data_IF_060299212841
#
_entry.id   IF_060299212841
#
_cell.length_a   1.000
_cell.length_b   1.000
_cell.length_c   1.000
_cell.angle_alpha   90.00
_cell.angle_beta   90.00
_cell.angle_gamma   90.00
#
_symmetry.space_group_name_H-M   'P 1'
#
loop_
_entity.id
_entity.type
_entity.pdbx_description
1 polymer ?
#
# COMPACT_ATOMS: atom_id res chain seq x y z
N UNK A 1 -31.50 21.36 13.83
CA UNK A 1 -32.57 22.09 12.95
C UNK A 1 -32.27 23.25 12.12
N UNK A 2 -32.21 22.55 10.37
CA UNK A 2 -31.71 23.30 9.45
C UNK A 2 -29.58 24.09 9.53
N UNK A 3 -28.91 23.58 8.40
CA UNK A 3 -28.94 23.87 7.28
C UNK A 3 -28.95 25.99 7.10
N UNK A 4 -27.70 25.95 6.20
CA UNK A 4 -26.88 25.82 5.05
C UNK A 4 -26.18 26.79 4.92
N UNK A 5 -24.61 26.50 4.80
CA UNK A 5 -23.53 26.27 3.56
C UNK A 5 -23.78 27.86 2.70
N UNK A 6 -22.35 27.86 2.19
CA UNK A 6 -22.10 29.21 1.45
C UNK A 6 -20.59 28.99 1.32
N UNK A 7 -19.37 28.93 -0.07
CA UNK A 7 -19.74 28.20 -1.62
C UNK A 7 -18.91 29.31 -1.83
N UNK A 8 -17.69 28.24 -3.06
CA UNK A 8 -17.16 28.66 -4.11
C UNK A 8 -15.06 28.90 -3.48
N UNK A 9 -14.76 28.05 -4.53
CA UNK A 9 -14.85 28.61 -5.95
C UNK A 9 -13.58 27.37 -6.32
N UNK A 10 -13.87 26.98 -7.86
CA UNK A 10 -14.32 26.79 -9.01
C UNK A 10 -14.43 25.70 -9.71
N UNK A 11 -15.09 25.25 -10.73
CA UNK A 11 -15.34 24.07 -11.84
C UNK A 11 -14.80 24.91 -13.16
N UNK A 12 -13.89 24.19 -13.91
CA UNK A 12 -13.34 24.39 -14.86
C UNK A 12 -13.95 23.41 -16.02
N UNK A 13 -15.08 23.95 -17.14
CA UNK A 13 -15.55 23.07 -17.76
C UNK A 13 -14.65 22.51 -18.91
N UNK A 14 -14.50 21.14 -19.21
CA UNK A 14 -14.00 21.00 -20.60
C UNK A 14 -15.00 19.52 -21.01
N UNK A 15 -15.65 19.71 -22.07
CA UNK A 15 -16.24 18.87 -23.29
C UNK A 15 -15.24 17.45 -23.43
N UNK A 16 -16.13 16.66 -23.75
CA UNK A 16 -15.61 14.99 -24.29
C UNK A 16 -15.58 16.02 -25.32
N UNK A 17 -14.19 14.87 -25.70
CA UNK A 17 -13.67 14.15 -27.07
C UNK A 17 -12.93 12.91 -27.05
N UNK A 18 -13.61 11.86 -27.46
CA UNK A 18 -13.08 10.65 -27.66
C UNK A 18 -12.00 10.49 -28.61
N UNK A 19 -11.43 10.27 -28.05
CA UNK A 19 -9.59 10.37 -28.63
C UNK A 19 -9.11 8.43 -28.56
N UNK A 20 -9.54 7.72 -29.47
CA UNK A 20 -9.12 5.55 -28.90
C UNK A 20 -7.76 5.45 -29.38
N UNK A 21 -6.81 5.88 -28.54
CA UNK A 21 -5.86 4.94 -28.68
C UNK A 21 -5.25 4.48 -27.67
N UNK A 22 -5.53 2.89 -27.23
CA UNK A 22 -4.39 1.61 -27.65
C UNK A 22 -3.66 2.31 -26.23
N UNK A 23 -3.58 2.06 -25.15
CA UNK A 23 -2.34 1.18 -24.19
C UNK A 23 -3.24 0.09 -22.77
N UNK A 24 -2.99 -1.23 -22.90
CA UNK A 24 -3.83 -2.10 -21.97
C UNK A 24 -3.23 -2.24 -20.66
N UNK A 25 -3.46 -1.08 -19.82
CA UNK A 25 -3.45 -1.33 -18.11
C UNK A 25 -4.30 -0.08 -17.55
N UNK A 26 -5.15 -0.57 -16.74
CA UNK A 26 -6.15 0.43 -15.96
C UNK A 26 -5.65 0.59 -14.41
N UNK A 27 -4.65 1.91 -14.41
CA UNK A 27 -4.18 2.20 -12.94
C UNK A 27 -5.73 3.14 -12.32
N UNK A 28 -5.36 3.13 -11.00
CA UNK A 28 -6.44 3.65 -10.02
C UNK A 28 -5.69 4.51 -8.80
N UNK A 29 -6.28 5.30 -8.59
CA UNK A 29 -5.56 6.24 -7.22
C UNK A 29 -7.40 6.89 -6.61
N UNK A 30 -6.55 7.66 -5.80
CA UNK A 30 -7.30 8.13 -4.53
C UNK A 30 -7.19 9.22 -3.80
N UNK A 31 -8.28 10.43 -4.09
CA UNK A 31 -7.74 12.03 -2.89
C UNK A 31 -7.06 11.79 -1.29
N UNK A 32 -5.94 12.92 -1.91
CA UNK A 32 -5.11 12.89 -1.32
C UNK A 32 -4.95 13.14 0.58
N UNK A 33 -4.36 12.66 0.99
CA UNK A 33 -3.82 12.90 2.79
C UNK A 33 -2.79 13.87 2.79
N UNK A 34 -3.27 15.28 3.13
CA UNK A 34 -2.48 16.42 3.18
C UNK A 34 -1.82 16.50 4.96
N UNK A 35 -0.76 17.16 4.83
CA UNK A 35 0.14 17.43 6.01
C UNK A 35 -0.66 17.83 7.04
N UNK A 36 -0.60 17.65 7.94
CA UNK A 36 -1.16 17.62 9.57
C UNK A 36 -0.46 19.14 10.11
N UNK A 37 -1.16 20.41 10.18
CA UNK A 37 -0.99 21.28 10.68
C UNK A 37 -1.39 21.43 12.15
N UNK A 38 -0.22 21.30 13.00
CA UNK A 38 0.08 21.00 14.82
C UNK A 38 -1.52 22.55 15.28
N UNK A 39 -2.10 21.61 15.80
CA UNK A 39 -3.25 22.71 17.15
C UNK A 39 -2.64 21.66 18.23
N UNK A 40 -2.08 22.11 19.51
CA UNK A 40 -1.77 22.08 20.91
C UNK A 40 -2.83 21.75 21.45
N UNK A 41 -3.26 20.27 21.88
CA UNK A 41 -3.84 20.41 23.37
C UNK A 41 -3.77 19.04 24.12
N UNK A 42 -3.18 18.61 25.27
CA UNK A 42 -2.71 18.03 26.14
C UNK A 42 -3.66 16.84 26.56
N UNK A 43 -3.29 15.36 26.79
CA UNK A 43 -2.88 14.67 27.85
C UNK A 43 -4.62 14.23 28.21
N UNK A 44 -4.97 12.90 28.35
CA UNK A 44 -5.35 12.00 29.61
C UNK A 44 -4.88 10.54 29.06
N UNK A 45 -4.64 9.88 30.39
CA UNK A 45 -4.13 8.21 30.53
C UNK A 45 -5.45 7.42 30.45
N UNK A 46 -5.45 6.48 29.56
CA UNK A 46 -6.13 5.04 30.11
C UNK A 46 -5.57 3.63 29.90
N UNK A 47 -5.67 2.98 31.03
CA UNK A 47 -4.88 1.28 31.05
C UNK A 47 -5.81 0.45 30.39
N UNK A 48 -5.45 -0.58 29.56
CA UNK A 48 -6.16 -1.95 29.38
C UNK A 48 -5.57 -2.64 28.62
N UNK A 49 -4.29 -3.20 28.93
CA UNK A 49 -4.07 -4.29 28.28
C UNK A 49 -4.04 -6.11 28.89
N UNK A 50 -4.82 -7.07 28.24
CA UNK A 50 -5.18 -8.24 28.55
C UNK A 50 -4.79 -9.22 27.55
N UNK A 51 -4.09 -10.25 27.69
CA UNK A 51 -3.59 -11.30 27.15
C UNK A 51 -4.68 -12.15 26.31
N UNK A 52 -4.80 -12.74 25.43
CA UNK A 52 -5.02 -13.94 25.06
C UNK A 52 -3.74 -14.47 24.00
N UNK A 53 -2.96 -15.44 25.20
CA UNK A 53 -2.34 -16.77 24.28
C UNK A 53 -2.10 -17.72 25.14
N UNK A 54 -3.16 -18.68 24.49
CA UNK A 54 -3.19 -19.84 24.65
C UNK A 54 -4.08 -21.26 24.33
N UNK A 55 -3.52 -21.88 23.02
CA UNK A 55 -3.92 -23.86 22.99
C UNK A 55 -3.42 -23.58 21.75
N UNK A 56 -2.29 -24.78 21.70
CA UNK A 56 -1.49 -25.43 20.65
C UNK A 56 -2.06 -26.27 21.26
N UNK A 57 -3.30 -27.51 20.37
CA UNK A 57 -3.67 -28.71 20.37
C UNK A 57 -3.21 -29.50 18.76
N UNK A 58 -3.02 -30.71 19.08
CA UNK A 58 -2.52 -31.79 17.71
C UNK A 58 -3.80 -31.53 16.96
N UNK A 59 -3.01 -31.48 16.18
CA UNK A 59 -4.18 -31.67 14.60
C UNK A 59 -3.74 -32.16 14.04
N UNK A 60 -3.64 -33.08 13.27
CA UNK A 60 -3.33 -34.57 12.13
C UNK A 60 -2.72 -33.97 11.37
N UNK A 61 -1.78 -34.33 10.67
CA UNK A 61 -0.67 -34.33 9.12
C UNK A 61 -2.48 -34.58 7.91
N UNK A 62 -2.74 -32.89 7.50
CA UNK A 62 -3.97 -33.80 5.93
C UNK A 62 -3.12 -33.02 5.06
N UNK A 63 -2.87 -33.83 4.38
CA UNK A 63 -2.45 -32.77 2.57
C UNK A 63 -3.68 -31.93 2.23
N UNK A 64 -3.42 -30.53 2.46
CA UNK A 64 -4.16 -29.26 1.81
C UNK A 64 -4.45 -29.45 -0.06
N UNK A 65 -5.62 -29.82 -0.22
CA UNK A 65 -5.71 -29.37 -1.95
C UNK A 65 -6.91 -27.92 -1.53
N UNK A 66 -6.84 -27.31 -2.86
CA UNK A 66 -7.25 -25.99 -2.74
C UNK A 66 -8.86 -25.89 -2.61
N UNK A 67 -9.48 -26.74 -1.45
CA UNK A 67 -10.72 -26.82 -1.44
C UNK A 67 -10.90 -26.39 0.03
N UNK A 68 -10.34 -26.32 0.54
CA UNK A 68 -10.42 -26.60 2.42
C UNK A 68 -10.01 -25.26 2.98
N UNK A 69 -9.17 -24.33 2.38
CA UNK A 69 -8.44 -23.12 2.64
C UNK A 69 -8.79 -22.57 1.78
N UNK A 70 -9.62 -20.77 2.07
CA UNK A 70 -9.69 -19.90 0.91
C UNK A 70 -8.16 -19.83 1.08
N UNK A 71 -7.51 -20.31 -0.04
CA UNK A 71 -5.69 -19.73 -0.01
C UNK A 71 -5.40 -18.48 -0.82
N UNK A 72 -6.21 -18.24 -1.22
CA UNK A 72 -6.15 -16.34 -1.98
C UNK A 72 -6.71 -15.54 -0.48
N UNK A 73 -7.34 -15.58 0.27
CA UNK A 73 -7.72 -15.13 1.26
C UNK A 73 -6.55 -15.13 2.66
N UNK A 74 -5.89 -16.09 2.54
CA UNK A 74 -4.78 -16.33 3.60
C UNK A 74 -3.37 -15.47 2.47
N UNK A 75 -3.07 -15.65 1.43
CA UNK A 75 -1.98 -14.51 1.28
C UNK A 75 -2.55 -13.37 1.26
N UNK A 76 -3.91 -12.43 0.60
CA UNK A 76 -4.58 -11.88 0.59
C UNK A 76 -3.92 -10.98 2.10
N UNK A 77 -4.56 -11.99 2.91
CA UNK A 77 -4.16 -11.47 4.71
C UNK A 77 -2.80 -10.88 4.86
N UNK A 78 -1.63 -12.01 4.65
CA UNK A 78 -0.48 -11.42 4.31
C UNK A 78 0.16 -10.39 3.97
N UNK A 79 -0.29 -10.47 2.35
CA UNK A 79 -0.04 -9.29 1.89
C UNK A 79 -0.04 -7.87 2.73
N UNK A 80 -1.66 -8.00 2.68
CA UNK A 80 -2.29 -6.81 2.93
C UNK A 80 -1.46 -6.33 5.21
N UNK A 81 -1.36 -7.09 5.32
CA UNK A 81 -0.62 -6.84 6.49
C UNK A 81 0.79 -6.64 6.75
N UNK A 82 1.70 -7.05 5.21
CA UNK A 82 2.90 -6.51 4.84
C UNK A 82 2.75 -4.96 4.70
N UNK A 83 1.83 -5.11 3.65
CA UNK A 83 1.84 -3.98 2.97
C UNK A 83 1.70 -2.72 3.90
N UNK A 84 0.48 -2.70 4.71
CA UNK A 84 0.24 -1.42 5.61
C UNK A 84 1.47 -1.25 6.85
N UNK A 85 2.14 -2.52 7.05
CA UNK A 85 3.92 -2.17 7.75
C UNK A 85 4.96 -1.12 6.84
N UNK A 86 4.63 -1.58 5.40
CA UNK A 86 5.54 -1.06 4.09
C UNK A 86 4.86 0.05 4.03
N UNK A 87 4.16 0.50 4.11
CA UNK A 87 3.50 1.86 3.35
C UNK A 87 4.20 3.14 5.25
N UNK A 88 3.72 2.25 5.88
CA UNK A 88 4.03 3.21 7.50
C UNK A 88 5.14 3.31 7.41
N UNK A 89 6.26 2.50 7.36
CA UNK A 89 7.84 2.56 6.46
C UNK A 89 8.33 3.35 6.38
N UNK A 90 7.80 3.13 4.73
CA UNK A 90 7.88 4.29 3.71
C UNK A 90 7.58 5.71 4.12
N UNK A 91 6.91 6.07 4.72
CA UNK A 91 6.10 7.21 5.02
C UNK A 91 6.91 7.91 5.93
N UNK A 92 7.84 7.04 6.85
CA UNK A 92 8.33 6.99 7.95
C UNK A 92 10.05 7.35 7.22
N UNK A 93 10.45 6.69 6.69
CA UNK A 93 11.94 6.63 6.32
C UNK A 93 12.06 7.80 4.76
N UNK A 94 10.84 8.39 4.42
CA UNK A 94 11.18 8.90 3.24
C UNK A 94 10.38 10.56 3.69
N UNK A 95 10.13 10.55 4.91
CA UNK A 95 9.95 11.92 6.03
C UNK A 95 8.34 12.82 4.97
N UNK A 96 8.12 11.94 4.71
CA UNK A 96 6.43 12.39 4.08
C UNK A 96 5.86 13.00 5.09
N UNK A 97 5.64 12.49 6.37
CA UNK A 97 5.15 12.93 7.70
C UNK A 97 6.29 12.91 8.76
N UNK A 98 6.10 13.92 9.80
CA UNK A 98 6.84 14.40 10.84
C UNK A 98 7.16 13.13 11.87
N UNK A 99 8.42 12.79 11.90
CA UNK A 99 8.62 11.55 12.55
C UNK A 99 8.54 11.17 14.00
N UNK A 100 7.52 12.66 15.02
CA UNK A 100 6.77 12.41 16.25
C UNK A 100 5.29 11.84 15.85
N UNK A 101 4.89 11.51 14.60
CA UNK A 101 3.44 10.90 14.82
C UNK A 101 3.91 9.24 14.96
N UNK A 102 5.35 9.17 14.54
CA UNK A 102 5.59 7.48 14.21
C UNK A 102 6.14 6.67 15.77
N UNK A 103 5.51 5.59 16.35
CA UNK A 103 6.07 4.80 16.98
C UNK A 103 6.71 3.47 16.76
N UNK A 104 7.70 3.57 17.31
CA UNK A 104 8.83 2.15 17.15
C UNK A 104 7.70 0.88 17.56
N UNK A 105 7.64 0.04 16.91
CA UNK A 105 7.03 -1.50 16.93
C UNK A 105 8.19 -2.65 16.58
N UNK A 106 7.45 -3.67 16.73
CA UNK A 106 8.15 -4.89 16.26
C UNK A 106 7.36 -5.87 15.20
N UNK A 107 7.52 -5.73 14.32
CA UNK A 107 7.00 -6.48 13.41
C UNK A 107 7.60 -7.92 12.07
N UNK A 108 7.48 -8.75 11.78
CA UNK A 108 8.40 -9.56 11.17
C UNK A 108 9.98 -9.51 11.57
N UNK A 109 9.52 -9.79 13.73
CA UNK A 109 10.86 -9.90 14.39
C UNK A 109 11.56 -8.77 14.15
N UNK A 110 11.63 -7.65 13.03
CA UNK A 110 11.98 -6.32 13.26
C UNK A 110 11.93 -5.19 13.88
N UNK A 111 12.55 -4.14 14.41
CA UNK A 111 12.28 -3.02 14.72
C UNK A 111 11.21 -2.40 13.21
N UNK A 112 10.33 -1.74 13.80
CA UNK A 112 9.54 -1.30 12.47
C UNK A 112 8.71 0.54 13.17
N UNK A 113 8.55 1.24 12.27
CA UNK A 113 8.09 2.47 12.16
C UNK A 113 6.09 2.36 12.12
N UNK A 114 5.55 2.84 13.20
CA UNK A 114 3.73 2.98 12.79
C UNK A 114 3.63 4.16 13.12
N UNK A 115 2.97 4.58 12.44
CA UNK A 115 1.84 5.74 12.67
C UNK A 115 0.70 5.76 13.79
N UNK A 116 0.64 6.74 14.99
CA UNK A 116 -0.27 6.91 16.04
C UNK A 116 -1.22 7.76 15.14
N UNK A 117 -0.95 8.74 14.16
CA UNK A 117 -2.55 9.26 13.47
C UNK A 117 -3.10 8.56 13.54
N UNK A 118 -4.88 8.79 13.89
CA UNK A 118 -5.92 8.19 13.34
C UNK A 118 -6.32 8.05 12.20
N UNK A 119 -6.35 9.45 11.64
CA UNK A 119 -6.78 9.53 10.06
C UNK A 119 -6.02 9.39 9.16
N UNK A 120 -4.61 9.01 9.19
CA UNK A 120 -3.70 8.35 8.20
C UNK A 120 -3.44 6.92 8.64
N UNK A 121 -3.58 6.02 9.60
CA UNK A 121 -4.00 4.91 9.94
C UNK A 121 -5.21 4.26 8.99
N UNK A 122 -6.34 5.35 9.17
CA UNK A 122 -7.57 4.86 8.63
C UNK A 122 -7.38 4.90 7.10
N UNK A 123 -6.88 5.79 6.47
CA UNK A 123 -6.81 6.22 5.03
C UNK A 123 -6.08 5.08 4.92
N UNK A 124 -4.98 4.64 5.21
CA UNK A 124 -4.12 2.98 4.93
C UNK A 124 -5.20 1.79 4.90
N UNK A 125 -5.65 1.60 6.14
CA UNK A 125 -6.32 1.09 6.63
C UNK A 125 -7.66 0.44 5.26
N UNK A 126 -8.70 1.51 5.00
CA UNK A 126 -9.44 1.58 3.62
C UNK A 126 -8.57 1.23 2.71
N UNK A 127 -7.88 1.70 2.59
CA UNK A 127 -6.79 1.63 1.48
C UNK A 127 -6.50 0.22 0.92
N UNK A 128 -6.17 -0.56 1.84
CA UNK A 128 -6.01 -2.02 1.74
C UNK A 128 -7.00 -2.80 1.60
N UNK A 129 -8.27 -2.37 2.53
CA UNK A 129 -9.05 -3.05 2.32
C UNK A 129 -9.78 -3.00 1.62
N UNK A 130 -9.72 -2.36 0.59
CA UNK A 130 -10.56 -2.32 -1.20
C UNK A 130 -9.19 -3.21 -1.78
N UNK A 131 -7.67 -2.80 -1.45
CA UNK A 131 -7.02 -3.75 -2.62
C UNK A 131 -7.17 -5.05 -2.20
N UNK A 132 -7.42 -5.33 -0.97
CA UNK A 132 -7.57 -7.13 -0.30
C UNK A 132 -8.32 -7.80 -1.16
N UNK A 133 -9.56 -7.77 -2.00
CA UNK A 133 -10.16 -8.72 -2.61
C UNK A 133 -9.79 -8.29 -4.00
N UNK A 134 -9.05 -7.59 -4.44
CA UNK A 134 -8.30 -7.50 -5.77
C UNK A 134 -6.99 -8.48 -5.65
N UNK A 135 -6.28 -8.89 -4.31
CA UNK A 135 -5.13 -9.39 -4.26
C UNK A 135 -5.66 -10.69 -3.79
N UNK A 136 -6.62 -11.30 -3.18
CA UNK A 136 -7.18 -12.50 -3.04
C UNK A 136 -8.01 -13.01 -4.05
N UNK A 137 -8.51 -12.67 -5.20
CA UNK A 137 -8.48 -12.78 -6.90
C UNK A 137 -7.16 -12.96 -7.39
N UNK A 138 -5.98 -12.34 -7.01
CA UNK A 138 -5.14 -12.08 -8.34
C UNK A 138 -5.35 -11.52 -9.13
N UNK A 139 -6.14 -10.27 -9.19
CA UNK A 139 -6.25 -9.20 -9.98
C UNK A 139 -5.49 -8.24 -9.88
N UNK A 140 -4.94 -8.08 -8.80
CA UNK A 140 -3.72 -7.17 -8.64
C UNK A 140 -2.27 -7.50 -9.15
N UNK A 141 -2.00 -6.85 -9.77
CA UNK A 141 -0.16 -7.00 -11.08
C UNK A 141 0.64 -6.25 -9.86
N UNK A 142 0.08 -4.77 -9.61
CA UNK A 142 1.45 -3.57 -8.96
C UNK A 142 0.45 -3.07 -7.75
N UNK A 143 0.95 -3.19 -6.95
CA UNK A 143 0.48 -1.97 -5.83
C UNK A 143 1.70 -0.59 -5.66
N UNK A 144 1.71 0.31 -5.67
CA UNK A 144 2.81 1.50 -5.84
C UNK A 144 2.46 2.94 -4.58
N UNK A 145 2.80 3.19 -3.97
CA UNK A 145 3.14 3.42 -3.11
C UNK A 145 3.92 5.50 -4.05
N UNK A 146 3.11 6.24 -3.99
CA UNK A 146 3.31 7.32 -4.54
C UNK A 146 3.54 8.62 -3.68
N UNK A 147 5.38 8.88 -4.24
CA UNK A 147 5.08 10.01 -3.06
C UNK A 147 5.69 11.61 -4.44
N UNK A 148 4.52 12.62 -3.97
CA UNK A 148 4.26 13.31 -5.00
C UNK A 148 4.76 15.08 -4.34
N UNK A 149 5.46 15.33 -5.53
CA UNK A 149 5.83 17.24 -5.10
C UNK A 149 4.23 17.91 -4.16
N UNK A 150 4.98 19.60 -3.89
CA UNK A 150 3.60 20.41 -3.56
C UNK A 150 2.85 20.72 -5.28
N UNK A 151 3.59 20.19 -6.02
CA UNK A 151 3.25 20.83 -7.14
C UNK A 151 2.17 19.58 -7.72
N UNK A 152 1.98 17.98 -7.07
CA UNK A 152 1.29 17.15 -7.27
C UNK A 152 1.69 16.17 -8.33
N UNK A 153 3.46 16.45 -8.64
CA UNK A 153 4.16 15.44 -10.00
C UNK A 153 4.60 14.52 -9.08
N UNK A 154 4.52 13.19 -9.64
CA UNK A 154 5.57 11.96 -8.61
C UNK A 154 6.70 12.16 -9.24
N UNK A 155 7.77 11.87 -7.76
CA UNK A 155 8.56 12.35 -7.30
C UNK A 155 9.31 10.59 -7.08
N UNK A 156 8.81 9.68 -6.79
CA UNK A 156 9.34 8.50 -6.45
C UNK A 156 7.99 7.46 -6.50
N UNK A 157 8.13 6.45 -6.55
CA UNK A 157 7.10 5.37 -6.95
C UNK A 157 7.86 3.73 -6.20
N UNK A 158 7.37 3.79 -5.21
CA UNK A 158 7.81 2.43 -4.45
C UNK A 158 6.38 1.22 -4.70
N UNK A 159 7.09 0.53 -5.86
CA UNK A 159 6.35 0.06 -7.08
C UNK A 159 6.70 -2.07 -6.08
N UNK A 160 5.63 -2.45 -5.51
CA UNK A 160 5.07 -3.48 -5.31
C UNK A 160 4.82 -4.20 -6.15
N UNK A 161 5.54 -5.19 -6.73
CA UNK A 161 4.93 -6.27 -8.10
C UNK A 161 4.64 -7.63 -7.53
N UNK A 162 3.65 -7.92 -7.87
CA UNK A 162 3.00 -9.01 -6.92
C UNK A 162 2.96 -9.79 -7.93
N UNK A 163 3.28 -11.41 -7.86
CA UNK A 163 2.55 -12.21 -9.20
C UNK A 163 1.99 -13.62 -7.97
N UNK A 164 1.49 -14.70 -8.08
CA UNK A 164 0.77 -15.17 -7.25
C UNK A 164 0.62 -16.95 -8.41
N UNK A 165 1.68 -17.51 -8.18
CA UNK A 165 2.10 -18.71 -8.76
C UNK A 165 0.69 -19.62 -8.55
N UNK A 166 0.34 -20.97 -9.74
CA UNK A 166 -0.32 -21.75 -8.94
C UNK A 166 -0.14 -22.60 -8.12
N UNK A 167 -0.91 -23.00 -7.05
CA UNK A 167 -0.54 -23.85 -5.94
C UNK A 167 0.00 -24.96 -6.20
N UNK A 168 1.34 -25.82 -5.83
CA UNK A 168 1.34 -26.64 -5.67
C UNK A 168 0.87 -27.75 -4.32
N UNK A 169 0.74 -28.66 -3.71
CA UNK A 169 0.84 -29.11 -2.66
C UNK A 169 2.00 -28.82 -1.47
N UNK A 170 1.19 -28.30 -1.29
CA UNK A 170 2.29 -27.27 0.35
C UNK A 170 2.40 -28.06 1.93
N UNK A 171 2.67 -28.23 2.40
CA UNK A 171 2.89 -27.83 4.01
C UNK A 171 2.83 -26.85 4.85
N UNK A 172 2.11 -26.29 5.39
CA UNK A 172 1.26 -25.15 5.65
C UNK A 172 2.53 -24.37 6.52
N UNK A 173 2.93 -24.86 7.25
CA UNK A 173 3.35 -24.10 8.93
C UNK A 173 5.12 -23.61 8.03
N UNK A 174 5.48 -24.72 7.77
CA UNK A 174 7.00 -24.28 7.23
C UNK A 174 6.97 -23.10 6.01
N UNK A 175 5.94 -23.23 5.48
CA UNK A 175 5.54 -22.18 3.81
C UNK A 175 5.33 -20.88 5.13
N UNK A 176 4.46 -20.68 5.94
CA UNK A 176 4.31 -19.36 6.08
C UNK A 176 5.12 -18.68 7.33
N UNK A 177 6.13 -19.43 7.91
CA UNK A 177 7.43 -19.02 8.49
C UNK A 177 8.49 -18.71 7.43
N UNK A 178 8.46 -19.17 6.38
CA UNK A 178 9.24 -18.96 5.22
C UNK A 178 9.17 -17.99 4.33
N UNK A 179 7.92 -17.68 4.57
CA UNK A 179 6.99 -16.25 3.50
C UNK A 179 7.82 -14.99 4.79
N UNK A 180 7.38 -14.94 5.98
CA UNK A 180 7.56 -14.42 6.94
C UNK A 180 9.01 -13.73 7.15
N UNK A 181 10.15 -15.04 6.88
CA UNK A 181 11.45 -14.18 6.83
C UNK A 181 11.71 -13.52 5.50
N UNK A 182 11.45 -14.04 4.05
CA UNK A 182 11.65 -13.03 2.87
C UNK A 182 10.75 -11.95 3.09
N UNK A 183 9.46 -11.91 3.74
CA UNK A 183 8.96 -10.02 3.90
C UNK A 183 9.93 -9.20 5.02
N UNK A 184 10.44 -9.92 5.43
CA UNK A 184 11.27 -9.48 6.56
C UNK A 184 12.37 -8.62 5.51
N UNK A 185 12.88 -9.50 4.91
CA UNK A 185 14.23 -8.93 4.59
C UNK A 185 13.20 -7.47 3.27
N UNK A 186 12.31 -7.92 3.16
CA UNK A 186 11.85 -6.58 2.44
C UNK A 186 11.97 -5.27 3.54
N UNK A 187 11.28 -5.24 4.47
CA UNK A 187 11.40 -4.35 5.55
C UNK A 187 12.69 -3.52 5.84
N UNK A 188 13.71 -4.92 5.99
CA UNK A 188 14.94 -4.42 6.16
C UNK A 188 15.65 -3.52 4.94
N UNK A 189 15.11 -3.81 3.67
CA UNK A 189 15.43 -3.21 2.66
C UNK A 189 14.64 -1.67 2.94
N UNK A 190 14.02 -1.38 2.81
CA UNK A 190 13.21 -0.26 2.91
C UNK A 190 13.95 0.54 4.08
N UNK A 191 14.08 -0.02 4.77
CA UNK A 191 14.84 0.69 6.33
C UNK A 191 15.82 1.35 6.12
N UNK A 192 16.66 0.84 4.91
CA UNK A 192 18.21 1.58 4.93
C UNK A 192 17.74 2.06 3.15
N UNK A 193 17.19 2.34 2.56
CA UNK A 193 16.84 3.02 1.00
C UNK A 193 17.20 4.14 1.00
N UNK A 194 17.16 5.17 2.13
CA UNK A 194 17.81 6.58 2.42
C UNK A 194 19.32 6.56 1.68
N UNK A 195 19.83 5.83 1.83
CA UNK A 195 21.12 5.44 1.22
C UNK A 195 21.19 5.29 -0.14
N UNK A 196 20.13 5.03 -0.58
CA UNK A 196 20.28 4.62 -2.20
C UNK A 196 19.75 5.62 -2.75
N UNK A 197 18.99 6.30 -2.49
CA UNK A 197 17.37 7.51 -3.23
C UNK A 197 18.37 8.78 -2.65
N UNK A 198 17.80 9.56 -3.51
CA UNK A 198 18.09 10.48 -3.28
C UNK A 198 17.26 11.45 -2.45
N UNK A 199 17.13 12.69 -1.53
CA UNK A 199 16.59 13.30 -1.07
C UNK A 199 15.26 14.04 -1.79
N UNK A 200 14.30 13.81 -1.15
CA UNK A 200 12.67 14.17 -1.66
C UNK A 200 12.78 15.82 -1.12
N UNK A 201 12.16 16.75 -2.07
CA UNK A 201 11.25 17.82 -1.97
C UNK A 201 11.02 18.25 -0.64
N UNK A 202 10.92 18.95 0.43
CA UNK A 202 9.50 19.35 1.21
C UNK A 202 8.66 19.38 0.84
N UNK A 203 7.67 19.10 1.95
CA UNK A 203 6.09 18.86 1.64
C UNK A 203 5.57 18.20 0.94
N UNK A 204 6.36 17.11 0.92
CA UNK A 204 5.96 15.82 -0.37
C UNK A 204 4.84 15.27 0.35
N UNK A 205 3.46 14.98 -0.67
CA UNK A 205 2.40 14.00 0.05
C UNK A 205 2.44 12.44 -0.47
N UNK A 206 1.48 11.91 -0.27
CA UNK A 206 1.31 10.57 -1.03
C UNK A 206 0.58 9.73 -1.50
N UNK A 207 0.21 9.01 -2.39
CA UNK A 207 -1.31 8.43 -2.73
C UNK A 207 -0.70 7.23 -3.27
N UNK A 208 -1.91 5.89 -3.08
CA UNK A 208 -1.45 4.69 -3.42
C UNK A 208 -2.03 4.25 -4.74
N UNK A 209 -1.60 3.76 -5.71
CA UNK A 209 -2.36 3.09 -7.11
C UNK A 209 -2.27 1.33 -7.18
N UNK A 210 -3.22 1.23 -7.46
CA UNK A 210 -3.16 -0.34 -7.83
C UNK A 210 -3.01 -0.39 -9.60
N UNK A 211 -2.09 -1.06 -10.03
CA UNK A 211 -2.39 -2.00 -11.22
C UNK A 211 -3.20 -2.93 -11.45
N UNK A 212 -4.33 -3.29 -12.14
CA UNK A 212 -4.95 -4.41 -12.43
C UNK A 212 -4.59 -5.34 -13.57
N UNK A 213 -4.68 -6.44 -13.63
CA UNK A 213 -4.67 -7.35 -14.56
C UNK A 213 -5.79 -7.18 -15.41
N UNK A 214 -5.36 -7.34 -16.82
CA UNK A 214 -6.65 -7.11 -17.93
C UNK A 214 -7.95 -7.61 -17.43
N UNK A 215 -8.04 -8.45 -17.40
CA UNK A 215 -9.55 -9.41 -16.75
C UNK A 215 -10.47 -8.55 -15.74
N UNK A 216 -9.80 -7.70 -14.81
CA UNK A 216 -10.19 -6.86 -13.96
C UNK A 216 -10.40 -5.77 -14.13
N UNK A 217 -10.16 -4.98 -14.94
CA UNK A 217 -10.74 -3.50 -15.33
C UNK A 217 -12.07 -3.12 -15.57
N UNK A 218 -12.90 -4.50 -15.80
CA UNK A 218 -14.53 -4.38 -15.76
C UNK A 218 -14.82 -4.38 -14.29
N UNK A 219 -14.13 -5.09 -13.34
CA UNK A 219 -14.67 -5.47 -11.96
C UNK A 219 -14.81 -4.33 -11.21
N UNK A 220 -13.89 -2.74 -11.34
CA UNK A 220 -13.59 -2.33 -10.46
C UNK A 220 -14.76 -1.62 -10.03
N UNK A 221 -15.70 -1.28 -11.01
CA UNK A 221 -17.14 -1.19 -10.36
C UNK A 221 -17.66 -1.68 -9.63
N UNK A 222 -17.44 -3.03 -9.00
CA UNK A 222 -18.04 -3.82 -7.88
C UNK A 222 -17.15 -4.02 -7.10
N UNK A 223 -15.75 -3.48 -7.02
CA UNK A 223 -14.71 -3.43 -5.56
C UNK A 223 -14.90 -2.15 -4.68
N UNK A 224 -15.96 -1.15 -5.36
CA UNK A 224 -16.06 -0.35 -4.08
C UNK A 224 -16.94 -0.89 -2.88
N UNK A 225 -15.52 -1.85 -2.46
CA UNK A 225 -16.14 -2.41 -0.93
C UNK A 225 -16.71 -1.38 0.37
N UNK A 226 -16.27 -0.15 0.31
CA UNK A 226 -16.56 0.62 0.71
C UNK A 226 -17.53 2.37 -0.07
N UNK A 227 -18.53 2.18 0.63
CA UNK A 227 -19.23 3.27 -0.23
C UNK A 227 -18.90 4.86 -0.13
N UNK A 228 -18.48 5.32 0.74
CA UNK A 228 -17.45 6.58 1.06
C UNK A 228 -16.31 6.50 0.59
N UNK A 229 -15.77 5.68 -0.17
CA UNK A 229 -13.79 5.44 -0.43
C UNK A 229 -14.07 4.67 -1.80
N UNK A 230 -14.31 5.80 -2.91
CA UNK A 230 -14.15 5.29 -4.11
C UNK A 230 -12.74 4.99 -4.59
N UNK A 231 -12.72 4.34 -5.70
CA UNK A 231 -11.52 4.35 -6.47
C UNK A 231 -11.91 4.77 -8.14
N UNK A 232 -11.03 5.78 -8.18
CA UNK A 232 -10.87 6.28 -9.56
C UNK A 232 -9.99 6.10 -10.77
N UNK A 233 -10.38 6.21 -11.96
CA UNK A 233 -9.00 5.79 -12.83
C UNK A 233 -8.19 6.85 -12.45
N UNK A 234 -6.16 6.06 -12.51
CA UNK A 234 -5.90 7.22 -12.47
C UNK A 234 -5.47 8.56 -13.43
N UNK A 235 -5.28 9.45 -13.08
CA UNK A 235 -5.01 10.57 -14.36
C UNK A 235 -3.50 10.36 -14.56
N UNK A 236 -3.38 10.96 -15.85
CA UNK A 236 -2.04 10.79 -16.44
C UNK A 236 -0.66 11.62 -15.80
N UNK A 237 -1.55 12.65 -15.11
CA UNK A 237 -0.09 13.22 -14.15
C UNK A 237 0.18 12.40 -13.20
N UNK A 238 -0.76 11.72 -12.17
CA UNK A 238 -0.39 10.64 -11.39
C UNK A 238 0.27 9.63 -11.62
N UNK A 239 0.39 9.13 -13.16
CA UNK A 239 0.91 8.00 -13.38
C UNK A 239 2.31 8.52 -14.12
N UNK A 240 2.57 9.34 -15.10
CA UNK A 240 3.71 10.09 -15.92
C UNK A 240 4.95 10.50 -14.87
N UNK A 241 5.83 9.57 -15.52
CA UNK A 241 6.98 10.24 -14.16
C UNK A 241 8.26 10.32 -15.61
N UNK A 242 8.70 11.53 -16.08
CA UNK A 242 9.57 11.55 -16.21
C UNK A 242 11.09 10.97 -16.12
N UNK A 243 11.48 9.77 -17.10
CA UNK A 243 13.29 9.44 -17.01
C UNK A 243 13.10 8.80 -15.89
N UNK A 244 12.79 8.09 -15.29
CA UNK A 244 12.27 7.29 -13.62
C UNK A 244 14.07 6.56 -14.17
N UNK A 245 14.69 6.67 -12.96
CA UNK A 245 15.95 5.57 -12.60
C UNK A 245 15.54 4.33 -11.77
N UNK A 246 15.23 3.33 -11.75
CA UNK A 246 15.08 2.15 -11.61
C UNK A 246 16.10 1.89 -10.26
N UNK A 247 15.62 1.89 -9.13
CA UNK A 247 16.52 1.04 -8.02
C UNK A 247 15.92 -0.02 -7.51
N UNK A 248 16.03 -1.23 -8.11
CA UNK A 248 15.76 -2.46 -7.01
C UNK A 248 16.43 -2.52 -5.91
N UNK A 249 14.91 -3.10 -4.94
CA UNK A 249 15.30 -2.76 -3.40
C UNK A 249 15.73 -4.58 -2.77
N UNK A 250 14.77 -5.33 -3.49
CA UNK A 250 14.37 -6.41 -3.07
C UNK A 250 13.51 -7.52 -4.06
N UNK A 251 13.75 -8.73 -4.42
CA UNK A 251 12.78 -9.47 -4.87
C UNK A 251 12.47 -10.86 -4.12
N UNK A 252 11.68 -11.00 -3.86
CA UNK A 252 11.22 -12.42 -3.21
C UNK A 252 10.85 -13.53 -4.15
N UNK A 253 10.58 -14.94 -3.80
CA UNK A 253 10.37 -16.06 -4.19
C UNK A 253 10.10 -17.32 -3.54
N UNK A 254 8.49 -17.37 -3.44
CA UNK A 254 8.11 -18.43 -2.39
C UNK A 254 6.75 -19.18 -3.37
N UNK A 255 6.84 -20.27 -2.99
CA UNK A 255 5.64 -21.07 -3.76
C UNK A 255 4.22 -20.47 -3.28
N UNK A 256 3.70 -19.61 -3.04
CA UNK A 256 2.26 -18.74 -2.65
C UNK A 256 2.73 -17.34 -3.71
N UNK A 257 3.82 -16.83 -3.32
CA UNK A 257 4.03 -15.19 -3.84
C UNK A 257 5.30 -15.22 -4.06
N UNK A 258 5.02 -14.61 -5.72
CA UNK A 258 6.30 -13.76 -6.01
C UNK A 258 6.48 -12.18 -5.55
N UNK A 259 7.61 -11.76 -5.01
CA UNK A 259 6.94 -10.33 -5.21
C UNK A 259 8.62 -9.47 -5.07
N UNK A 260 8.52 -8.08 -5.92
CA UNK A 260 9.52 -7.44 -6.50
C UNK A 260 8.73 -6.61 -5.97
N UNK A 261 10.07 -5.49 -4.58
CA UNK A 261 10.17 -4.40 -4.62
C UNK A 261 11.77 -3.52 -5.16
N UNK A 262 11.04 -2.59 -6.37
CA UNK A 262 12.15 -1.65 -6.44
C UNK A 262 11.72 -0.36 -6.54
N UNK A 263 12.15 1.28 -6.73
CA UNK A 263 11.81 2.28 -6.39
C UNK A 263 12.20 3.17 -7.87
N UNK A 264 11.16 3.62 -8.75
CA UNK A 264 11.25 4.41 -9.87
C UNK A 264 11.13 6.26 -8.82
N UNK A 265 12.70 6.51 -9.23
CA UNK A 265 12.93 7.72 -8.96
C UNK A 265 12.88 8.71 -10.05
N UNK A 266 12.30 9.75 -9.50
CA UNK A 266 12.66 11.31 -10.44
C UNK A 266 14.22 11.35 -10.86
N UNK A 267 14.35 11.69 -11.73
CA UNK A 267 16.23 12.19 -12.04
C UNK A 267 16.68 13.14 -11.83
N UNK A 268 15.65 14.44 -11.66
CA UNK A 268 15.87 15.24 -11.06
C UNK A 268 14.97 15.50 -10.22
N UNK A 269 15.09 15.70 -8.64
CA UNK A 269 14.24 16.27 -7.59
C UNK A 269 14.67 17.81 -7.54
N UNK A 270 13.65 18.53 -7.84
CA UNK A 270 13.61 20.18 -7.71
C UNK A 270 14.13 20.12 -6.45
N UNK A 271 15.04 20.86 -6.23
CA UNK A 271 14.88 21.56 -4.11
C UNK A 271 14.55 22.58 -3.67
#
# INVERSE_FOLDING_TARGET
MFLQWWGSAKMGERRFQHSAHNTSTSVFSRYQCAPYKRHNQATTRSSGCKQIYRRCSHQKMTTLTRQDLNFGQVVADILCEFLEVAIHLILYVREVYPSGIFQKRKKYNVPVQMSCHPELNQYIHDTLHCVKPLIEKNDAEKVVVVIMDKEHHPVERFVFEISQPPLLSISSDTLLSHVEQLLRAVILKISVCDAVLENNPPGCTFTVLVHTREAATRNMEKVQVIKDFPWIVADEQEVHMQEPRLIPLKTMTSDIVKMQLYVEERAQKAS
#
